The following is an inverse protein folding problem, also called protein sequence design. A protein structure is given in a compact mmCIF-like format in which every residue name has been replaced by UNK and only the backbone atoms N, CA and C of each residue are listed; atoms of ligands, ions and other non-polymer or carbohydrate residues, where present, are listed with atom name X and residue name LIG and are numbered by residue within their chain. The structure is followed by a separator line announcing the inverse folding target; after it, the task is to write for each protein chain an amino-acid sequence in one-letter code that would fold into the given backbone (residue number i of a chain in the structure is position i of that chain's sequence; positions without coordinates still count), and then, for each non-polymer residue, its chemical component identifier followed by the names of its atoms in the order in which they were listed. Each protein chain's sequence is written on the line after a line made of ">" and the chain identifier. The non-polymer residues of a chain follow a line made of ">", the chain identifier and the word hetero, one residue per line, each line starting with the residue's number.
data_IF_777302798621
#
_entry.id   IF_777302798621
#
_cell.length_a   1.000
_cell.length_b   1.000
_cell.length_c   1.000
_cell.angle_alpha   90.00
_cell.angle_beta   90.00
_cell.angle_gamma   90.00
#
_symmetry.space_group_name_H-M   'P 1'
#
loop_
_entity.id
_entity.type
_entity.pdbx_description
1 polymer ?
#
# COMPACT_ATOMS: atom_id res chain seq x y z
N UNK A 1 2.05 0.01 -17.45
CA UNK A 1 1.04 -1.43 -16.21
C UNK A 1 1.41 -1.73 -14.86
N UNK A 2 1.70 -3.64 -14.89
CA UNK A 2 2.06 -3.72 -13.50
C UNK A 2 3.78 -3.86 -12.94
N UNK A 3 4.27 -3.89 -14.54
CA UNK A 3 5.74 -3.31 -14.07
C UNK A 3 5.64 -1.64 -13.42
N UNK A 4 5.55 -1.13 -13.94
CA UNK A 4 5.52 0.45 -13.32
C UNK A 4 4.60 0.14 -11.67
N UNK A 5 3.41 0.21 -11.65
CA UNK A 5 3.43 0.22 -10.31
C UNK A 5 4.29 -0.93 -9.21
N UNK A 6 4.11 -1.49 -9.93
CA UNK A 6 5.40 -2.68 -8.95
C UNK A 6 6.94 -1.42 -9.03
N UNK A 7 7.22 -1.19 -9.87
CA UNK A 7 8.58 -0.43 -9.65
C UNK A 7 8.25 0.78 -8.55
N UNK A 8 7.18 1.07 -8.53
CA UNK A 8 6.96 2.46 -7.32
C UNK A 8 6.78 1.77 -6.27
N UNK A 9 6.34 0.67 -5.50
CA UNK A 9 6.04 -0.11 -4.55
C UNK A 9 7.21 -0.57 -4.12
N UNK A 10 8.06 -0.98 -5.01
CA UNK A 10 9.62 -0.90 -5.02
C UNK A 10 10.42 -0.23 -4.20
N UNK A 11 10.24 0.98 -4.82
CA UNK A 11 10.68 2.56 -4.68
C UNK A 11 10.58 2.87 -3.19
N UNK A 12 8.89 2.49 -2.93
CA UNK A 12 8.51 3.18 -1.63
C UNK A 12 8.94 1.89 -0.42
N UNK A 13 9.19 0.84 -0.65
CA UNK A 13 9.59 -0.03 0.41
C UNK A 13 11.19 -0.13 0.41
N UNK A 14 11.77 0.17 -0.27
CA UNK A 14 13.29 0.80 -0.52
C UNK A 14 13.84 1.59 0.57
N UNK A 15 12.53 2.55 0.79
CA UNK A 15 12.83 3.79 1.43
C UNK A 15 11.89 3.49 2.61
N UNK A 16 11.53 2.31 3.29
CA UNK A 16 10.78 1.88 4.43
C UNK A 16 9.51 2.90 4.59
N UNK A 17 8.71 2.72 3.38
CA UNK A 17 7.64 3.46 2.94
C UNK A 17 6.37 2.17 2.95
N UNK A 18 5.41 2.26 3.42
CA UNK A 18 4.27 1.15 3.47
C UNK A 18 3.14 1.96 2.51
N UNK A 19 2.25 1.57 1.48
CA UNK A 19 1.11 2.68 1.21
C UNK A 19 -0.28 2.20 1.84
N UNK A 20 -0.13 1.01 2.10
CA UNK A 20 -1.29 0.74 2.99
C UNK A 20 -2.64 1.19 2.45
N UNK A 21 -2.83 1.73 1.80
CA UNK A 21 -4.19 1.80 0.76
C UNK A 21 -4.13 1.33 -0.91
N UNK A 22 -2.99 0.27 -1.50
CA UNK A 22 -3.38 0.20 -2.50
C UNK A 22 -3.73 0.08 -3.50
N UNK A 23 -4.85 0.45 -4.75
CA UNK A 23 -5.99 0.31 -4.88
C UNK A 23 -5.96 0.54 -6.52
N UNK A 24 -7.02 -0.08 -6.86
CA UNK A 24 -7.18 0.09 -8.28
C UNK A 24 -7.32 2.39 -8.79
N UNK A 25 -8.30 2.38 -7.74
CA UNK A 25 -8.44 4.59 -7.83
C UNK A 25 -7.42 5.47 -6.85
N UNK A 26 -5.95 4.57 -6.59
CA UNK A 26 -5.24 5.38 -6.24
C UNK A 26 -3.83 5.01 -6.71
N UNK A 27 -4.51 4.51 -8.56
CA UNK A 27 -3.46 4.21 -9.32
C UNK A 27 -3.62 5.37 -10.65
N UNK A 28 -3.31 6.41 -10.94
CA UNK A 28 -3.35 7.25 -11.82
C UNK A 28 -3.06 7.21 -13.25
N UNK A 29 -3.43 7.26 -14.24
CA UNK A 29 -2.45 7.24 -15.96
C UNK A 29 -2.50 8.68 -16.04
N UNK A 30 -0.53 8.94 -16.45
CA UNK A 30 -0.69 10.46 -17.36
C UNK A 30 0.44 10.50 -18.12
N UNK A 31 0.18 10.38 -19.41
CA UNK A 31 1.14 10.01 -20.54
C UNK A 31 1.39 8.84 -20.86
N UNK A 32 0.44 7.94 -20.66
CA UNK A 32 0.96 6.38 -20.58
C UNK A 32 1.88 5.90 -19.34
N UNK A 33 2.11 6.99 -18.22
CA UNK A 33 2.76 6.21 -16.96
C UNK A 33 1.82 5.78 -15.82
N UNK A 34 2.00 4.94 -15.17
CA UNK A 34 1.22 4.79 -14.29
C UNK A 34 1.61 5.39 -12.83
N UNK A 35 0.75 6.52 -12.20
CA UNK A 35 1.46 7.00 -10.78
C UNK A 35 0.87 6.82 -9.26
N UNK A 36 1.40 6.39 -8.61
CA UNK A 36 1.13 6.02 -7.47
C UNK A 36 0.55 6.85 -6.65
N UNK A 37 -0.97 7.41 -6.15
CA UNK A 37 -1.39 8.07 -5.17
C UNK A 37 -1.80 8.17 -3.48
N UNK A 38 -2.03 9.06 -3.32
CA UNK A 38 -2.75 8.89 -1.97
C UNK A 38 -2.23 8.23 -0.85
N UNK A 39 -1.02 8.86 -0.40
CA UNK A 39 -0.59 9.01 0.75
C UNK A 39 -0.86 9.21 2.10
N UNK A 40 -2.28 9.43 2.13
CA UNK A 40 -2.97 9.69 3.46
C UNK A 40 -2.61 8.68 4.38
N UNK A 41 -2.73 7.42 3.85
CA UNK A 41 -2.18 6.14 4.87
C UNK A 41 -1.09 5.58 4.93
N UNK A 42 -0.03 6.61 4.16
CA UNK A 42 1.30 5.89 3.72
C UNK A 42 1.64 6.56 5.02
N UNK A 43 2.90 5.02 5.41
CA UNK A 43 3.48 5.16 6.75
C UNK A 43 5.34 4.74 6.82
N UNK A 44 5.97 5.48 7.10
CA UNK A 44 7.33 5.24 6.91
C UNK A 44 7.42 4.11 8.56
N UNK A 45 8.14 3.10 8.24
CA UNK A 45 8.30 1.57 8.96
C UNK A 45 9.44 2.53 10.54
N UNK A 46 10.22 3.30 10.28
CA UNK A 46 11.38 3.87 11.10
C UNK A 46 10.12 4.60 12.70
N UNK A 47 9.36 5.08 12.02
CA UNK A 47 8.77 5.82 13.15
C UNK A 47 7.39 5.01 13.55
N UNK A 48 7.57 4.45 15.19
CA UNK A 48 7.02 3.57 16.04
C UNK A 48 5.69 4.62 16.28
N UNK A 49 4.83 5.44 15.68
CA UNK A 49 3.66 5.91 15.87
C UNK A 49 2.50 5.03 15.77
N UNK A 50 1.28 5.57 16.57
CA UNK A 50 0.07 4.48 16.75
C UNK A 50 0.05 4.24 14.89
N UNK A 51 -0.91 2.86 15.06
CA UNK A 51 -1.50 2.12 14.00
C UNK A 51 -2.37 3.04 12.88
N UNK A 52 -2.41 4.06 12.07
CA UNK A 52 -3.63 4.40 11.79
C UNK A 52 -4.41 2.95 10.80
N UNK A 53 -5.69 3.13 11.02
CA UNK A 53 -7.12 2.41 10.69
C UNK A 53 -7.35 2.98 9.34
N UNK A 54 -7.69 1.92 8.41
CA UNK A 54 -8.01 2.43 7.34
C UNK A 54 -7.71 1.50 5.98
N UNK A 55 -7.68 2.29 4.76
CA UNK A 55 -7.61 1.40 3.62
C UNK A 55 -8.85 0.56 3.19
N UNK A 56 -8.56 0.19 2.04
CA UNK A 56 -10.13 -0.38 1.05
C UNK A 56 -10.11 -1.93 1.56
N UNK A 57 -11.14 -2.35 2.12
CA UNK A 57 -11.45 -4.07 2.49
C UNK A 57 -11.05 -4.76 1.59
N UNK A 58 -11.40 -4.36 0.29
CA UNK A 58 -11.37 -5.59 -0.81
C UNK A 58 -9.87 -5.90 -1.10
N UNK A 59 -8.89 -4.74 -0.95
CA UNK A 59 -7.91 -4.71 -1.31
C UNK A 59 -6.68 -5.12 0.19
N UNK A 60 -7.10 -4.60 0.68
CA UNK A 60 -6.42 -5.51 2.36
C UNK A 60 -6.22 -6.50 3.12
N UNK A 61 -4.77 -6.54 3.46
CA UNK A 61 -4.13 -7.70 3.68
C UNK A 61 -5.41 -8.37 4.56
N UNK A 62 -5.69 -10.00 4.26
CA UNK A 62 -6.67 -10.46 5.42
C UNK A 62 -5.73 -10.61 6.85
N UNK A 63 -4.78 -10.71 7.43
CA UNK A 63 -4.11 -10.69 8.89
C UNK A 63 -4.33 -9.56 8.93
N UNK A 64 -4.09 -7.98 8.77
CA UNK A 64 -4.90 -7.29 8.94
C UNK A 64 -6.45 -7.14 9.62
N UNK A 65 -7.13 -7.40 8.71
CA UNK A 65 -8.72 -7.30 8.11
C UNK A 65 -8.99 -8.37 9.90
N UNK A 66 -7.89 -9.19 10.07
CA UNK A 66 -8.80 -10.42 11.20
C UNK A 66 -8.24 -9.65 12.59
N UNK A 67 -7.10 -9.05 12.36
CA UNK A 67 -6.23 -8.09 13.43
C UNK A 67 -6.15 -6.92 13.49
N UNK A 68 -6.89 -5.77 13.43
CA UNK A 68 -6.50 -4.96 12.83
C UNK A 68 -6.39 -3.62 13.77
N UNK A 69 -6.46 -3.90 15.42
CA UNK A 69 -6.08 -3.56 16.48
C UNK A 69 -4.63 -3.61 16.63
N UNK A 70 -3.57 -5.11 16.37
CA UNK A 70 -2.83 -5.44 16.90
C UNK A 70 -1.43 -5.75 15.67
N UNK A 71 -2.04 -5.99 14.53
CA UNK A 71 -1.69 -6.29 13.40
C UNK A 71 -1.06 -5.03 13.08
N UNK A 72 0.34 -4.92 13.09
CA UNK A 72 1.33 -3.84 12.50
C UNK A 72 1.51 -4.13 10.64
N UNK A 73 0.38 -3.81 9.81
CA UNK A 73 0.71 -3.60 8.76
C UNK A 73 2.08 -3.42 7.69
N UNK A 74 2.89 -4.20 7.24
CA UNK A 74 4.40 -3.90 6.80
C UNK A 74 3.86 -3.94 5.07
N UNK A 75 5.24 -3.85 4.65
CA UNK A 75 5.64 -4.37 2.92
C UNK A 75 4.85 -5.12 2.46
N UNK A 76 4.62 -6.53 2.96
CA UNK A 76 3.69 -7.37 2.61
C UNK A 76 2.78 -7.25 2.67
N UNK A 77 1.74 -6.31 3.13
CA UNK A 77 0.44 -5.97 3.33
C UNK A 77 0.01 -4.85 1.67
N UNK A 78 1.30 -4.27 0.99
CA UNK A 78 1.23 -3.59 -0.07
C UNK A 78 1.29 -4.96 -1.32
N UNK A 79 2.47 -5.25 -0.99
CA UNK A 79 2.41 -6.94 -2.04
C UNK A 79 0.68 -7.47 -2.13
N UNK A 80 0.56 -7.83 -0.77
CA UNK A 80 -1.17 -8.48 -1.21
C UNK A 80 -2.03 -7.75 -1.74
N UNK A 81 -2.01 -6.10 -1.46
CA UNK A 81 -2.86 -5.38 -2.20
C UNK A 81 -2.89 -5.20 -3.80
N UNK A 82 -1.17 -5.18 -3.84
CA UNK A 82 -0.28 -5.47 -5.65
C UNK A 82 -1.26 -6.74 -6.01
N UNK A 83 -1.29 -7.81 -5.31
CA UNK A 83 -2.01 -8.81 -6.26
C UNK A 83 -3.26 -9.11 -6.32
N UNK A 84 -3.93 -8.13 -5.39
CA UNK A 84 -5.47 -8.18 -5.80
C UNK A 84 -5.84 -7.16 -7.41
N UNK A 85 -4.62 -6.31 -7.01
CA UNK A 85 -4.62 -6.07 -8.23
C UNK A 85 -4.82 -6.12 -9.82
N UNK A 86 -4.18 -7.16 -9.93
CA UNK A 86 -3.88 -7.91 -10.73
C UNK A 86 -4.38 -9.71 -11.13
#
# INVERSE_FOLDING_TARGET
>A
MAKEISSGINYLHKANIVHRDLQDKNILVHDSRMIITDFGLAKSLENDTKSVHGGTCAFSDPEYLNNQFSYKRHKNSDIYSLGVLF
#
